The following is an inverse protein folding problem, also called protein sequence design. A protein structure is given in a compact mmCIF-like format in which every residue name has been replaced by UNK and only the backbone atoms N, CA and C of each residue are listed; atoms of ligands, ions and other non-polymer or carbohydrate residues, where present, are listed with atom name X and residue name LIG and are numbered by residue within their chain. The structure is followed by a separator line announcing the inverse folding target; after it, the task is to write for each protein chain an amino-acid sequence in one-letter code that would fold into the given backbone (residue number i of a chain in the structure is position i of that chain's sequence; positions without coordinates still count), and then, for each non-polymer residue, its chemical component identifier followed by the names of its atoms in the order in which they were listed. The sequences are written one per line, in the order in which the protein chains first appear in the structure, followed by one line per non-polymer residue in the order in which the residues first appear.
data_IF_824988997448
#
_entry.id   IF_824988997448
#
_cell.length_a   1.000
_cell.length_b   1.000
_cell.length_c   1.000
_cell.angle_alpha   90.00
_cell.angle_beta   90.00
_cell.angle_gamma   90.00
#
_symmetry.space_group_name_H-M   'P 1'
#
loop_
_entity.id
_entity.type
_entity.pdbx_description
1 polymer ?
#
# COMPACT_ATOMS: atom_id res chain seq x y z
N UNK A 1 40.09 39.76 -36.44
CA UNK A 1 40.37 38.13 -36.15
C UNK A 1 40.60 38.48 -34.70
N UNK A 2 40.21 36.75 -34.01
CA UNK A 2 40.27 36.71 -32.56
C UNK A 2 38.84 37.53 -31.37
N UNK A 3 37.94 36.64 -30.69
CA UNK A 3 37.71 35.38 -30.80
C UNK A 3 36.09 35.42 -29.73
N UNK A 4 35.85 34.11 -30.40
CA UNK A 4 34.33 34.22 -29.89
C UNK A 4 34.02 33.59 -28.64
N UNK A 5 33.67 34.35 -27.26
CA UNK A 5 33.67 33.85 -26.02
C UNK A 5 31.95 33.02 -25.91
N UNK A 6 32.29 31.61 -25.91
CA UNK A 6 30.87 31.30 -25.91
C UNK A 6 31.07 30.77 -24.10
N UNK A 7 29.57 31.33 -24.10
CA UNK A 7 29.51 31.13 -22.41
C UNK A 7 28.77 29.63 -22.41
N UNK A 8 29.19 28.71 -21.68
CA UNK A 8 28.78 27.02 -21.54
C UNK A 8 27.66 27.79 -19.91
N UNK A 9 26.90 27.48 -19.73
CA UNK A 9 25.61 27.13 -19.17
C UNK A 9 25.46 25.72 -18.90
N UNK A 10 26.19 25.62 -17.32
CA UNK A 10 26.35 24.00 -16.86
C UNK A 10 24.81 24.28 -16.07
N UNK A 11 24.02 23.40 -16.77
CA UNK A 11 22.67 22.84 -16.10
C UNK A 11 22.89 21.77 -15.24
N UNK A 12 22.90 22.26 -13.81
CA UNK A 12 22.87 21.12 -12.61
C UNK A 12 21.61 20.57 -12.57
N UNK A 13 21.45 19.61 -13.35
CA UNK A 13 20.31 18.36 -12.94
C UNK A 13 20.06 17.79 -11.72
N UNK A 14 19.55 18.05 -10.53
CA UNK A 14 19.27 17.78 -9.48
C UNK A 14 18.58 16.51 -9.31
N UNK A 15 19.08 15.43 -9.19
CA UNK A 15 17.85 14.75 -8.90
C UNK A 15 16.81 14.41 -8.15
N UNK A 16 15.79 14.38 -8.71
CA UNK A 16 14.48 14.65 -7.99
C UNK A 16 14.32 13.02 -6.70
N UNK A 17 14.71 13.38 -5.40
CA UNK A 17 14.33 12.32 -4.70
C UNK A 17 12.81 11.89 -4.52
N UNK A 18 12.52 10.91 -5.70
CA UNK A 18 11.44 10.60 -5.14
C UNK A 18 11.24 9.88 -3.81
N UNK A 19 10.21 10.83 -3.26
CA UNK A 19 9.73 10.49 -1.40
C UNK A 19 9.38 9.34 -1.05
N UNK A 20 9.54 8.90 -0.07
CA UNK A 20 8.79 7.57 0.66
C UNK A 20 8.21 6.80 0.48
N UNK A 21 8.07 6.53 -1.23
CA UNK A 21 7.26 5.51 -1.59
C UNK A 21 8.24 4.44 -1.95
N UNK A 22 7.68 3.28 -1.35
CA UNK A 22 8.12 1.88 -1.89
C UNK A 22 7.65 1.44 -3.20
N UNK A 23 8.20 0.31 -3.90
CA UNK A 23 7.48 -0.20 -5.09
C UNK A 23 6.56 -1.04 -4.69
N UNK A 24 5.73 -0.75 -5.67
CA UNK A 24 4.38 -1.62 -5.26
C UNK A 24 4.86 -3.31 -5.55
N UNK A 25 4.17 -4.42 -4.65
CA UNK A 25 4.23 -5.58 -4.74
C UNK A 25 3.16 -6.49 -4.92
N UNK A 26 3.20 -7.49 -6.26
CA UNK A 26 2.31 -8.18 -6.29
C UNK A 26 1.69 -9.68 -5.80
N UNK A 27 0.38 -9.82 -4.96
CA UNK A 27 0.54 -10.93 -3.94
C UNK A 27 -0.24 -12.20 -5.17
N UNK A 28 0.60 -13.19 -5.27
CA UNK A 28 0.34 -14.61 -5.97
C UNK A 28 0.29 -15.55 -4.75
N UNK A 29 -0.83 -16.27 -5.17
CA UNK A 29 -0.86 -17.09 -4.24
C UNK A 29 -0.56 -18.65 -4.89
N UNK A 30 0.64 -19.39 -4.07
CA UNK A 30 0.71 -20.49 -4.27
C UNK A 30 -0.20 -21.62 -4.78
N UNK A 31 -0.13 -22.44 -5.79
CA UNK A 31 -1.47 -23.09 -6.67
C UNK A 31 -2.18 -24.04 -5.87
N UNK A 32 -3.41 -23.84 -5.60
CA UNK A 32 -4.20 -24.41 -4.90
C UNK A 32 -4.51 -23.77 -2.98
N UNK A 33 -3.54 -22.65 -2.96
CA UNK A 33 -3.58 -22.02 -1.90
C UNK A 33 -4.76 -20.89 -1.90
N UNK A 34 -5.29 -20.62 -0.89
CA UNK A 34 -6.24 -19.40 -0.44
C UNK A 34 -5.32 -18.69 0.51
N UNK A 35 -4.36 -19.16 1.25
CA UNK A 35 -4.18 -18.07 2.30
C UNK A 35 -2.13 -17.87 1.75
N UNK A 36 -2.24 -16.56 2.73
CA UNK A 36 -0.62 -15.99 2.97
C UNK A 36 -0.34 -14.87 3.67
N UNK A 37 1.34 -15.01 4.50
CA UNK A 37 1.29 -14.33 4.73
C UNK A 37 2.03 -13.18 4.31
N UNK A 38 2.29 -11.79 3.97
CA UNK A 38 3.15 -10.58 3.99
C UNK A 38 3.83 -10.60 5.05
N UNK A 39 5.26 -10.71 4.48
CA UNK A 39 6.18 -10.35 5.90
C UNK A 39 6.63 -8.52 5.15
N UNK A 40 6.49 -7.51 6.02
CA UNK A 40 7.38 -6.33 5.55
C UNK A 40 7.45 -5.60 6.69
N UNK A 41 8.09 -4.57 6.39
CA UNK A 41 8.19 -2.89 7.15
C UNK A 41 8.02 -1.61 6.53
N UNK A 42 7.48 -0.71 7.32
CA UNK A 42 7.48 0.26 6.55
C UNK A 42 8.94 1.32 6.24
N UNK A 43 9.47 1.77 7.58
CA UNK A 43 11.13 2.24 7.34
C UNK A 43 11.68 1.55 6.15
N UNK A 44 12.58 2.11 4.79
CA UNK A 44 12.52 3.93 5.06
C UNK A 44 10.91 4.28 3.99
N UNK A 45 10.05 3.43 4.09
CA UNK A 45 8.80 4.06 3.04
C UNK A 45 7.73 4.05 4.01
N UNK A 46 7.04 5.49 3.96
CA UNK A 46 5.86 5.70 4.66
C UNK A 46 4.27 4.97 4.83
N UNK A 47 4.58 4.46 3.59
CA UNK A 47 3.48 3.18 2.94
C UNK A 47 3.76 2.06 2.38
N UNK A 48 3.27 0.68 2.41
CA UNK A 48 3.71 0.26 1.15
C UNK A 48 1.93 -0.69 0.79
N UNK A 49 2.18 -0.53 -0.74
CA UNK A 49 1.06 -1.01 -1.49
C UNK A 49 1.44 -2.82 -2.13
N UNK A 50 0.59 -3.33 -1.53
CA UNK A 50 0.12 -4.61 -2.44
C UNK A 50 -1.49 -4.75 -3.31
N UNK A 51 -0.83 -5.11 -4.36
CA UNK A 51 -1.59 -5.63 -5.42
C UNK A 51 -2.40 -6.78 -5.64
N UNK A 52 -3.46 -7.16 -5.70
CA UNK A 52 -3.95 -8.56 -5.73
C UNK A 52 -5.11 -8.48 -6.77
N UNK A 53 -4.92 -9.98 -7.46
CA UNK A 53 -6.18 -9.85 -8.56
C UNK A 53 -7.46 -10.72 -7.83
N UNK A 54 -8.78 -10.22 -7.79
CA UNK A 54 -9.71 -11.27 -6.94
C UNK A 54 -10.86 -11.53 -7.61
N UNK A 55 -11.77 -11.99 -7.85
CA UNK A 55 -13.24 -11.97 -8.45
C UNK A 55 -14.50 -11.88 -7.66
N UNK A 56 -14.86 -11.40 -7.87
CA UNK A 56 -16.96 -10.89 -7.31
C UNK A 56 -17.08 -12.46 -6.70
N UNK A 57 -17.90 -12.36 -5.83
CA UNK A 57 -18.50 -12.77 -4.36
C UNK A 57 -17.11 -13.53 -3.70
N UNK A 58 -15.92 -13.21 -4.08
CA UNK A 58 -15.05 -14.24 -2.75
C UNK A 58 -14.84 -12.95 -2.02
N UNK A 59 -14.95 -14.24 -0.52
CA UNK A 59 -15.19 -14.21 1.15
C UNK A 59 -13.68 -13.59 0.92
N UNK A 60 -13.42 -12.63 1.65
CA UNK A 60 -11.74 -12.57 2.23
C UNK A 60 -11.55 -12.07 3.57
N UNK A 61 -10.48 -12.13 4.15
CA UNK A 61 -10.28 -11.91 5.49
C UNK A 61 -8.82 -11.35 5.88
N UNK A 62 -8.45 -10.22 6.54
CA UNK A 62 -7.29 -9.31 6.21
C UNK A 62 -6.78 -9.47 8.06
N UNK A 63 -5.62 -9.72 8.14
CA UNK A 63 -5.32 -9.28 9.98
C UNK A 63 -3.68 -8.60 10.04
N UNK A 64 -3.42 -7.83 10.70
CA UNK A 64 -2.15 -7.20 10.88
C UNK A 64 -1.78 -7.47 12.13
N UNK A 65 -0.70 -7.88 12.10
CA UNK A 65 0.07 -8.45 13.59
C UNK A 65 1.75 -7.95 13.20
N UNK A 66 1.89 -7.62 14.28
CA UNK A 66 1.25 -7.49 16.14
C UNK A 66 0.63 -6.05 16.42
N UNK A 67 -1.03 -6.66 16.73
CA UNK A 67 -1.71 -5.78 16.71
C UNK A 67 -1.32 -4.29 17.06
N UNK A 68 -0.44 -4.49 18.35
CA UNK A 68 0.07 -3.12 19.14
C UNK A 68 0.76 -2.28 18.53
N UNK A 69 1.62 -2.33 16.98
CA UNK A 69 2.06 -1.48 16.29
C UNK A 69 1.21 -1.04 15.93
N UNK A 70 1.71 0.49 15.74
CA UNK A 70 1.21 2.06 14.90
C UNK A 70 0.78 1.62 13.25
N UNK A 71 0.77 0.56 12.85
CA UNK A 71 0.41 0.20 11.62
C UNK A 71 -1.01 -0.19 11.23
N UNK A 72 -1.52 0.29 10.61
CA UNK A 72 -2.91 0.14 9.81
C UNK A 72 -2.82 -0.27 8.34
N UNK A 73 -4.53 -0.81 7.87
CA UNK A 73 -4.33 -0.97 6.67
C UNK A 73 -5.42 -0.51 6.05
N UNK A 74 -5.56 0.09 4.75
CA UNK A 74 -6.60 0.70 4.33
C UNK A 74 -6.62 -1.06 2.67
N UNK A 75 -7.76 -1.04 2.07
CA UNK A 75 -8.63 -1.98 1.38
C UNK A 75 -9.13 -1.00 0.26
N UNK A 76 -9.05 -1.46 -0.90
CA UNK A 76 -9.38 -0.28 -1.65
C UNK A 76 -9.63 -1.33 -3.13
N UNK A 77 -10.66 -0.93 -4.35
CA UNK A 77 -10.46 -1.41 -5.29
C UNK A 77 -10.28 -0.20 -6.23
N UNK A 78 -9.20 -0.95 -7.63
CA UNK A 78 -8.66 0.13 -8.70
C UNK A 78 -9.57 0.58 -9.42
N UNK A 79 -11.23 0.31 -9.42
CA UNK A 79 -11.95 0.46 -10.20
C UNK A 79 -13.04 1.23 -8.92
N UNK A 80 -13.84 1.78 -9.52
CA UNK A 80 -14.92 2.32 -8.81
C UNK A 80 -16.33 1.38 -7.85
N UNK A 81 -17.03 1.74 -7.15
CA UNK A 81 -17.61 0.63 -6.90
C UNK A 81 -18.60 1.60 -6.77
N UNK A 82 -19.84 1.35 -7.70
CA UNK A 82 -20.75 2.27 -7.47
C UNK A 82 -22.31 2.28 -6.92
N UNK A 83 -22.16 0.81 -6.32
CA UNK A 83 -22.79 0.74 -4.96
C UNK A 83 -22.63 0.93 -3.30
N UNK A 84 -21.18 1.35 -3.06
CA UNK A 84 -20.58 1.87 -2.46
C UNK A 84 -20.44 3.43 -2.63
N UNK A 85 -19.83 3.85 -3.65
CA UNK A 85 -19.94 5.36 -3.95
C UNK A 85 -18.82 5.50 -3.66
N UNK A 86 -17.82 4.73 -3.77
CA UNK A 86 -16.54 4.18 -3.45
C UNK A 86 -15.62 3.49 -4.10
N UNK A 87 -13.87 3.54 -3.56
CA UNK A 87 -13.31 2.96 -4.20
C UNK A 87 -12.66 2.26 -2.71
N UNK A 88 -12.77 2.44 -1.69
CA UNK A 88 -12.59 1.63 -0.37
C UNK A 88 -13.63 0.77 -0.07
N UNK A 89 -13.63 -0.50 -0.24
CA UNK A 89 -14.50 -1.75 0.90
C UNK A 89 -14.94 -0.82 1.51
N UNK A 90 -16.77 -1.28 1.93
CA UNK A 90 -16.94 -1.05 3.03
C UNK A 90 -16.83 -1.51 4.58
N UNK A 91 -16.72 -0.98 5.20
CA UNK A 91 -15.97 -1.41 7.04
C UNK A 91 -14.27 -0.98 7.16
N UNK A 92 -14.29 -0.22 5.90
CA UNK A 92 -12.83 -0.09 6.28
C UNK A 92 -12.85 1.43 6.69
N UNK A 93 -12.29 2.22 8.06
CA UNK A 93 -12.41 3.43 8.35
C UNK A 93 -10.97 4.32 7.83
N UNK A 94 -11.63 5.40 7.82
CA UNK A 94 -10.99 6.70 7.02
C UNK A 94 -8.91 6.09 7.73
N UNK A 95 -9.12 6.43 8.98
CA UNK A 95 -7.80 6.27 9.63
C UNK A 95 -7.20 4.87 9.60
N UNK A 96 -7.97 3.96 8.30
CA UNK A 96 -7.23 2.70 8.55
C UNK A 96 -7.66 1.46 9.51
N UNK A 97 -7.27 0.49 9.39
CA UNK A 97 -7.94 -0.65 10.03
C UNK A 97 -6.79 -1.57 10.49
N UNK A 98 -7.05 -2.72 11.43
CA UNK A 98 -5.99 -4.07 11.73
C UNK A 98 -6.85 -5.39 11.42
N UNK A 99 -7.82 -5.12 11.24
CA UNK A 99 -8.41 -6.06 10.46
C UNK A 99 -9.86 -5.78 9.71
N UNK A 100 -10.21 -7.28 8.88
CA UNK A 100 -10.93 -6.59 8.22
C UNK A 100 -11.28 -7.95 7.31
N UNK A 101 -12.77 -8.23 7.19
CA UNK A 101 -13.67 -9.24 6.49
C UNK A 101 -14.47 -8.80 5.80
N UNK A 102 -14.85 -9.79 4.40
CA UNK A 102 -16.27 -8.91 4.03
C UNK A 102 -16.26 -9.79 2.06
N UNK A 103 -16.87 -9.94 1.65
CA UNK A 103 -16.91 -9.96 0.21
C UNK A 103 -16.63 -8.81 -0.76
N UNK A 104 -16.18 -9.25 -1.75
CA UNK A 104 -15.30 -8.87 -2.59
C UNK A 104 -16.51 -8.12 -3.69
N UNK A 105 -16.49 -7.18 -3.97
CA UNK A 105 -18.24 -6.12 -4.79
C UNK A 105 -17.94 -6.69 -6.44
N UNK A 106 -16.82 -6.69 -6.16
CA UNK A 106 -16.16 -6.48 -8.32
C UNK A 106 -14.72 -7.25 -8.52
N UNK A 107 -14.92 -7.89 -9.99
CA UNK A 107 -13.67 -9.01 -10.24
C UNK A 107 -12.88 -7.48 -10.61
N UNK A 108 -11.44 -7.82 -10.54
CA UNK A 108 -10.41 -6.72 -11.07
C UNK A 108 -9.14 -6.95 -9.85
N UNK A 109 -8.60 -5.92 -9.62
CA UNK A 109 -7.30 -5.45 -8.94
C UNK A 109 -8.05 -4.82 -7.77
N UNK A 110 -7.50 -5.27 -6.63
CA UNK A 110 -7.66 -4.65 -5.67
C UNK A 110 -6.46 -4.28 -4.88
N UNK A 111 -6.01 -2.64 -3.73
CA UNK A 111 -4.77 -2.54 -3.42
C UNK A 111 -5.34 -2.64 -2.00
N UNK A 112 -3.97 -2.87 -1.14
CA UNK A 112 -3.81 -3.07 0.41
C UNK A 112 -2.83 -1.98 0.63
N UNK A 113 -3.04 -1.02 1.10
CA UNK A 113 -2.46 0.15 1.47
C UNK A 113 -1.96 0.13 2.93
N UNK A 114 -0.64 -0.40 3.06
CA UNK A 114 0.18 -0.24 4.72
C UNK A 114 0.45 0.89 4.86
N UNK A 115 0.21 1.57 5.95
CA UNK A 115 0.52 2.46 6.48
C UNK A 115 0.82 3.02 8.65
N UNK A 116 1.55 3.93 8.53
CA UNK A 116 1.39 4.55 10.03
C UNK A 116 -0.10 5.65 9.88
N UNK A 117 -0.98 5.34 10.27
CA UNK A 117 -1.30 6.69 10.02
C UNK A 117 -0.83 7.99 11.10
N UNK A 118 -1.12 8.88 10.43
CA UNK A 118 -0.83 10.78 11.40
C UNK A 118 -1.49 11.18 12.50
N UNK A 119 -0.76 10.06 13.63
CA UNK A 119 -1.63 10.27 14.96
C UNK A 119 -0.21 10.87 16.29
N UNK A 120 0.53 10.91 15.49
CA UNK A 120 2.11 11.51 16.86
C UNK A 120 2.68 12.47 16.04
N UNK A 121 2.86 13.40 16.87
CA UNK A 121 3.78 14.83 16.38
C UNK A 121 5.23 14.48 16.46
N UNK A 122 5.21 13.11 17.09
CA UNK A 122 6.62 12.92 17.31
C UNK A 122 7.28 11.74 16.37
N UNK A 123 8.40 12.23 16.26
CA UNK A 123 9.49 11.60 14.88
C UNK A 123 9.90 10.50 15.40
N UNK A 124 9.17 9.59 14.99
CA UNK A 124 8.90 7.78 15.73
C UNK A 124 10.37 7.04 14.37
N UNK A 125 11.54 7.01 14.76
CA UNK A 125 12.65 6.76 14.21
C UNK A 125 12.46 4.95 14.13
N UNK A 126 11.87 4.67 15.11
CA UNK A 126 11.65 3.21 15.05
C UNK A 126 11.07 2.25 13.58
N UNK A 127 11.71 1.34 12.74
CA UNK A 127 11.46 -0.01 12.08
C UNK A 127 10.59 -0.36 12.70
N UNK A 128 8.71 -0.37 11.48
CA UNK A 128 7.95 -0.97 12.05
C UNK A 128 7.81 -2.34 11.14
N UNK A 129 8.24 -3.71 11.71
CA UNK A 129 8.45 -4.66 11.21
C UNK A 129 6.08 -5.35 11.30
N UNK A 130 5.59 -5.90 10.39
CA UNK A 130 4.57 -6.32 10.09
C UNK A 130 4.34 -7.33 9.15
N UNK A 131 3.34 -8.45 9.76
CA UNK A 131 2.88 -9.55 8.95
C UNK A 131 1.31 -9.27 8.81
N UNK A 132 0.83 -9.33 7.74
CA UNK A 132 0.02 -9.08 7.04
C UNK A 132 -0.95 -10.59 6.96
N UNK A 133 -1.54 -11.43 7.39
CA UNK A 133 -2.14 -12.58 7.33
C UNK A 133 -3.48 -12.02 6.11
N UNK A 134 -3.36 -12.86 4.76
CA UNK A 134 -4.20 -12.79 3.95
C UNK A 134 -4.52 -13.93 3.76
N UNK A 135 -6.15 -14.05 3.53
CA UNK A 135 -7.20 -15.58 3.30
C UNK A 135 -8.02 -14.75 2.31
N UNK A 136 -8.43 -15.71 1.56
CA UNK A 136 -9.29 -15.12 0.15
C UNK A 136 -10.39 -16.82 -0.92
N UNK A 137 -11.65 -16.95 -0.33
CA UNK A 137 -12.32 -17.86 -0.63
C UNK A 137 -13.28 -17.66 -1.38
#
# INVERSE_FOLDING_TARGET
MKCLGLLLTLFSISPAQESGQCKDREIIFEKGQSATVLRGQLEPCERRVYKFRAREGQRMSLSLFPAENDVVFWLQSTQYIAELHSHVLDGIHKNGVVSWEGELPRSGVYEIVIARPSVSNSPQQRTLPYRLKMRIE
#
